data_IF_868062843550
#
_entry.id   IF_868062843550
#
_cell.length_a   1.000
_cell.length_b   1.000
_cell.length_c   1.000
_cell.angle_alpha   90.00
_cell.angle_beta   90.00
_cell.angle_gamma   90.00
#
_symmetry.space_group_name_H-M   'P 1'
#
loop_
_entity.id
_entity.type
_entity.pdbx_description
1 polymer ?
#
# COMPACT_ATOMS: atom_id res chain seq x y z
N UNK A 1 2.58 -10.89 1.31
CA UNK A 1 2.90 -10.07 0.58
C UNK A 1 2.12 -9.64 -0.81
N UNK A 2 1.67 -8.38 -0.46
CA UNK A 2 0.71 -7.41 -1.12
C UNK A 2 1.04 -6.33 -1.80
N UNK A 3 1.64 -6.61 -3.11
CA UNK A 3 2.31 -5.52 -4.11
C UNK A 3 0.97 -4.40 -4.26
N UNK A 4 0.92 -3.14 -4.58
CA UNK A 4 -0.27 -2.47 -4.75
C UNK A 4 -0.22 -1.30 -5.83
N UNK A 5 -1.07 -0.95 -6.69
CA UNK A 5 -1.00 0.32 -7.37
C UNK A 5 -1.74 1.40 -7.32
N UNK A 6 -1.27 2.66 -6.86
CA UNK A 6 -2.27 3.57 -6.73
C UNK A 6 -1.87 4.09 -8.19
N UNK A 7 -2.88 4.55 -8.81
CA UNK A 7 -2.74 5.74 -10.48
C UNK A 7 -3.21 6.85 -9.59
N UNK A 8 -2.43 8.04 -9.29
CA UNK A 8 -2.86 9.16 -9.40
C UNK A 8 -3.23 10.00 -10.50
N UNK A 9 -4.15 10.94 -10.32
CA UNK A 9 -4.69 11.65 -11.44
C UNK A 9 -3.48 12.58 -11.64
N UNK A 10 -3.32 13.69 -12.92
CA UNK A 10 -2.53 14.89 -13.30
C UNK A 10 -2.98 15.88 -11.96
N UNK A 11 -4.76 15.84 -11.73
CA UNK A 11 -4.46 17.19 -10.67
C UNK A 11 -4.41 16.94 -9.03
N UNK A 12 -4.07 15.81 -8.62
CA UNK A 12 -3.71 15.31 -7.54
C UNK A 12 -2.05 15.22 -8.07
N UNK A 13 -1.33 15.02 -8.55
CA UNK A 13 0.18 15.18 -8.68
C UNK A 13 0.17 16.57 -8.92
N UNK A 14 -0.86 17.46 -9.66
CA UNK A 14 0.16 19.07 -8.89
C UNK A 14 0.03 19.53 -7.99
N UNK A 15 -1.04 18.72 -7.52
CA UNK A 15 -1.54 19.15 -5.90
C UNK A 15 0.20 19.01 -5.04
N UNK A 16 0.22 17.85 -5.19
CA UNK A 16 1.86 17.02 -4.48
C UNK A 16 2.83 18.24 -4.67
N UNK A 17 3.15 18.21 -6.01
CA UNK A 17 4.16 18.81 -6.26
C UNK A 17 3.88 20.47 -6.08
N UNK A 18 3.03 21.13 -6.16
CA UNK A 18 2.80 22.45 -5.48
C UNK A 18 3.15 22.69 -3.75
N UNK A 19 2.64 21.80 -3.09
CA UNK A 19 2.81 21.59 -1.58
C UNK A 19 4.25 20.88 -1.35
N UNK A 20 5.13 20.66 -2.43
CA UNK A 20 6.91 20.15 -2.53
C UNK A 20 7.00 18.48 -2.17
N UNK A 21 5.92 18.03 -2.58
CA UNK A 21 6.25 16.20 -2.45
C UNK A 21 6.37 15.62 -3.38
N UNK A 22 7.70 15.19 -3.05
CA UNK A 22 8.16 14.16 -4.12
C UNK A 22 7.25 12.73 -3.87
N UNK A 23 7.49 11.63 -5.15
CA UNK A 23 6.78 10.24 -5.46
C UNK A 23 6.63 9.72 -3.96
N UNK A 24 8.08 9.60 -3.56
CA UNK A 24 8.84 9.42 -2.47
C UNK A 24 8.19 9.66 -1.34
N UNK A 25 7.89 10.50 -1.00
CA UNK A 25 7.27 11.08 0.62
C UNK A 25 5.54 10.76 0.41
N UNK A 26 5.08 10.75 -0.76
CA UNK A 26 3.68 9.94 -0.57
C UNK A 26 3.81 8.79 -0.47
N UNK A 27 4.74 7.82 -1.12
CA UNK A 27 5.07 6.35 -1.12
C UNK A 27 5.54 6.24 0.42
N UNK A 28 6.14 6.98 1.33
CA UNK A 28 6.31 6.74 2.33
C UNK A 28 5.15 7.32 3.36
N UNK A 29 4.94 8.58 2.89
CA UNK A 29 3.52 8.64 4.17
C UNK A 29 2.06 7.59 3.76
N UNK A 30 1.87 7.22 2.79
CA UNK A 30 0.97 6.03 2.27
C UNK A 30 1.19 4.26 3.29
N UNK A 31 2.57 4.11 3.73
CA UNK A 31 3.12 3.38 4.20
C UNK A 31 3.35 3.53 5.49
N UNK A 32 3.57 4.50 6.09
CA UNK A 32 3.27 4.91 7.43
C UNK A 32 2.02 4.53 8.27
N UNK A 33 0.94 5.15 7.03
CA UNK A 33 -0.77 5.54 7.87
C UNK A 33 -1.71 4.61 7.48
N UNK A 34 -1.19 3.40 6.75
CA UNK A 34 -1.94 2.03 6.10
C UNK A 34 -1.46 0.84 7.33
N UNK A 35 -1.80 1.36 8.72
CA UNK A 35 -1.88 0.03 9.20
C UNK A 35 -3.43 0.27 10.10
N UNK A 36 -3.52 -1.22 10.23
CA UNK A 36 -4.69 -1.92 11.33
C UNK A 36 -4.49 -2.03 12.65
N UNK A 37 -5.02 -2.10 13.81
CA UNK A 37 -4.84 -2.86 14.66
C UNK A 37 -5.52 -4.25 14.78
N UNK A 38 -4.33 -5.12 15.75
CA UNK A 38 -4.53 -6.78 15.21
C UNK A 38 -6.08 -7.35 15.68
N UNK A 39 -7.01 -6.89 16.59
CA UNK A 39 -8.33 -6.71 17.12
C UNK A 39 -8.98 -6.51 15.47
N UNK A 40 -8.77 -6.13 14.69
CA UNK A 40 -9.52 -5.76 13.15
C UNK A 40 -9.31 -6.98 12.39
N UNK A 41 -7.51 -7.73 12.43
CA UNK A 41 -6.90 -8.22 11.87
C UNK A 41 -7.42 -10.08 11.84
N UNK A 42 -7.79 -10.28 13.13
CA UNK A 42 -8.70 -11.49 13.25
C UNK A 42 -9.64 -12.04 12.43
N UNK A 43 -9.18 -13.67 11.92
CA UNK A 43 -10.86 -14.27 10.95
C UNK A 43 -11.62 -14.07 11.89
N UNK A 44 -12.89 -13.68 11.07
CA UNK A 44 -14.25 -13.29 11.28
C UNK A 44 -14.49 -11.95 11.77
N UNK A 45 -13.97 -10.90 12.00
CA UNK A 45 -14.06 -9.85 12.21
C UNK A 45 -14.42 -9.17 10.84
N UNK A 46 -15.67 -8.30 11.67
CA UNK A 46 -16.42 -7.67 9.66
C UNK A 46 -16.26 -8.88 8.24
N UNK A 47 -16.29 -9.91 9.13
CA UNK A 47 -16.07 -10.63 7.64
C UNK A 47 -15.38 -11.37 7.03
N UNK A 48 -14.11 -10.82 7.40
CA UNK A 48 -12.68 -10.78 6.63
C UNK A 48 -11.85 -12.53 7.20
N UNK A 49 -11.81 -13.18 5.76
CA UNK A 49 -11.35 -13.53 6.23
C UNK A 49 -9.40 -13.87 7.44
N UNK A 50 -9.10 -12.95 7.34
CA UNK A 50 -8.39 -12.15 8.24
C UNK A 50 -7.12 -12.71 7.68
N UNK A 51 -6.07 -12.35 8.64
CA UNK A 51 -4.64 -13.65 8.48
C UNK A 51 -4.17 -14.31 9.89
N UNK A 52 -4.06 -15.70 9.61
CA UNK A 52 -3.15 -16.24 10.54
C UNK A 52 -2.05 -15.25 11.31
N UNK A 53 -2.30 -15.17 12.78
CA UNK A 53 -1.71 -14.21 13.68
C UNK A 53 -0.15 -14.23 13.14
N UNK A 54 0.13 -15.43 13.03
CA UNK A 54 1.94 -15.84 12.79
C UNK A 54 2.23 -15.70 11.06
N UNK A 55 1.67 -14.71 10.29
CA UNK A 55 2.04 -14.59 9.03
C UNK A 55 1.74 -12.92 9.18
N UNK A 56 1.68 -12.52 10.44
CA UNK A 56 1.65 -10.91 10.70
C UNK A 56 2.41 -10.24 10.68
N UNK A 57 3.58 -9.40 10.23
CA UNK A 57 4.58 -8.69 10.68
C UNK A 57 4.95 -7.86 11.38
N UNK A 58 5.46 -7.13 12.35
CA UNK A 58 5.33 -6.21 13.02
C UNK A 58 7.04 -5.76 11.91
N UNK A 59 7.18 -4.40 12.30
CA UNK A 59 8.37 -4.12 12.14
C UNK A 59 10.01 -4.06 13.05
N UNK A 60 9.08 -4.31 14.62
CA UNK A 60 9.86 -4.81 15.63
C UNK A 60 9.74 -6.77 15.53
N UNK A 61 10.85 -6.88 15.13
CA UNK A 61 11.67 -8.00 15.73
C UNK A 61 11.31 -8.35 17.19
N UNK A 62 10.01 -8.74 17.73
CA UNK A 62 10.45 -9.56 18.73
C UNK A 62 11.03 -9.06 19.96
N UNK A 63 10.50 -8.16 21.40
CA UNK A 63 10.47 -7.80 22.28
C UNK A 63 9.64 -8.10 23.22
N UNK A 64 8.33 -8.07 22.44
CA UNK A 64 6.78 -8.05 23.76
C UNK A 64 5.79 -8.56 22.69
N UNK A 65 4.51 -9.23 23.45
CA UNK A 65 3.99 -10.18 22.23
C UNK A 65 2.66 -8.79 22.36
N UNK A 66 2.47 -9.13 21.18
CA UNK A 66 0.73 -8.16 20.47
C UNK A 66 0.02 -8.08 21.41
N UNK A 67 -0.70 -6.89 21.24
CA UNK A 67 -1.58 -6.31 21.95
C UNK A 67 -2.90 -6.03 20.51
N UNK A 68 -4.28 -6.10 21.35
CA UNK A 68 -4.80 -5.99 20.35
C UNK A 68 -4.88 -4.59 19.38
N UNK A 69 -4.42 -3.49 20.25
CA UNK A 69 -3.86 -2.21 20.17
C UNK A 69 -2.79 -2.21 19.30
N UNK A 70 -1.84 -3.19 19.27
CA UNK A 70 -0.65 -3.21 18.16
C UNK A 70 -1.42 -3.03 16.58
N UNK A 71 -0.93 -1.84 15.59
CA UNK A 71 -0.52 -1.52 14.51
C UNK A 71 0.23 -2.45 13.47
N UNK A 72 -0.31 -3.12 12.70
CA UNK A 72 0.31 -3.99 11.88
C UNK A 72 -0.02 -3.12 10.24
N UNK A 73 0.91 -2.61 9.42
CA UNK A 73 1.24 -2.53 8.37
C UNK A 73 0.59 -3.62 7.25
N UNK A 74 -0.32 -2.91 6.26
CA UNK A 74 -0.87 -3.51 5.10
C UNK A 74 0.16 -4.60 4.05
N UNK A 75 1.53 -3.22 4.43
CA UNK A 75 2.25 -3.68 3.19
C UNK A 75 3.90 -3.59 3.73
N UNK A 76 4.77 -4.68 3.36
CA UNK A 76 5.83 -4.74 4.19
C UNK A 76 6.83 -4.08 4.05
N UNK A 77 7.01 -3.12 3.13
CA UNK A 77 7.97 -1.76 2.54
C UNK A 77 7.10 -1.14 1.91
N UNK A 78 7.34 0.33 1.98
CA UNK A 78 6.61 1.48 1.34
C UNK A 78 6.87 0.67 -0.57
N UNK A 79 7.79 0.31 -0.91
CA UNK A 79 8.28 -0.14 -2.30
C UNK A 79 6.74 -0.90 -3.16
N UNK A 80 6.39 -1.66 -2.05
CA UNK A 80 5.32 -2.54 -2.36
C UNK A 80 4.08 -1.68 -2.78
N UNK A 81 4.34 -0.29 -2.72
CA UNK A 81 3.25 0.72 -3.29
C UNK A 81 3.55 0.97 -4.59
N UNK A 82 3.61 1.21 -5.65
CA UNK A 82 3.76 1.69 -6.64
C UNK A 82 3.02 2.52 -7.47
N UNK A 83 3.43 3.76 -7.92
CA UNK A 83 2.51 5.08 -8.04
C UNK A 83 2.72 4.96 -9.36
N UNK A 84 2.09 5.80 -10.11
CA UNK A 84 1.78 5.65 -11.67
C UNK A 84 0.89 7.38 -11.84
N UNK A 85 1.42 8.18 -12.59
CA UNK A 85 0.39 9.23 -12.66
C UNK A 85 -0.18 9.21 -14.30
N UNK A 86 -1.44 8.90 -14.23
CA UNK A 86 -2.37 8.65 -15.29
C UNK A 86 -3.74 8.89 -15.68
N UNK A 87 -4.58 9.41 -16.86
CA UNK A 87 -5.54 9.82 -16.80
C UNK A 87 -5.83 11.14 -17.39
N UNK A 88 -6.92 11.50 -17.55
CA UNK A 88 -7.06 13.16 -18.30
C UNK A 88 -7.22 14.17 -16.97
N UNK A 89 -7.17 15.81 -17.55
CA UNK A 89 -6.95 16.61 -16.50
C UNK A 89 -8.70 17.23 -16.04
N UNK A 90 -9.91 16.07 -16.65
CA UNK A 90 -10.67 16.46 -15.30
C UNK A 90 -11.33 15.09 -14.94
N UNK A 91 -11.72 15.56 -13.37
CA UNK A 91 -12.42 14.69 -12.61
C UNK A 91 -11.75 14.54 -11.61
N UNK A 92 -10.26 14.84 -11.08
CA UNK A 92 -9.36 14.45 -9.69
C UNK A 92 -10.30 12.96 -9.31
N UNK A 93 -10.02 12.36 -9.93
CA UNK A 93 -9.88 11.05 -9.57
C UNK A 93 -8.71 9.77 -9.91
N UNK A 94 -8.23 9.48 -8.28
CA UNK A 94 -6.93 8.35 -8.19
C UNK A 94 -8.35 7.24 -8.40
N UNK A 95 -7.15 6.16 -8.57
CA UNK A 95 -7.52 4.54 -8.56
C UNK A 95 -6.83 4.15 -7.55
N UNK A 96 -7.08 3.00 -6.49
CA UNK A 96 -6.30 1.73 -5.73
C UNK A 96 -6.58 0.46 -6.89
N UNK A 97 -5.28 0.35 -7.55
CA UNK A 97 -5.35 -1.34 -7.71
C UNK A 97 -5.41 -2.75 -6.77
N UNK A 98 -6.75 -3.17 -6.59
CA UNK A 98 -6.30 -4.18 -6.01
C UNK A 98 -5.32 -5.14 -5.66
N UNK A 99 -4.67 -5.57 -4.35
CA UNK A 99 -3.36 -6.10 -3.62
C UNK A 99 -2.81 -7.15 -4.73
N UNK A 100 -2.06 -7.49 -5.24
CA UNK A 100 -1.52 -8.86 -5.76
C UNK A 100 -0.67 -9.54 -4.76
N UNK A 101 -0.13 -10.68 -4.83
CA UNK A 101 1.14 -11.33 -4.72
C UNK A 101 2.43 -11.23 -5.57
N UNK A 102 2.98 -10.60 -4.67
CA UNK A 102 4.40 -9.78 -5.27
C UNK A 102 5.65 -11.03 -5.30
N UNK A 103 6.71 -10.86 -5.54
CA UNK A 103 7.69 -11.54 -5.33
C UNK A 103 7.74 -13.04 -5.50
N UNK A 104 8.76 -14.19 -5.01
CA UNK A 104 8.77 -15.51 -6.11
C UNK A 104 7.50 -16.04 -5.65
N UNK A 105 6.67 -15.65 -4.93
CA UNK A 105 5.46 -16.53 -4.83
C UNK A 105 4.37 -15.81 -5.92
N UNK A 106 4.77 -14.94 -6.58
CA UNK A 106 3.67 -14.03 -7.50
C UNK A 106 4.27 -13.68 -8.61
N UNK A 107 4.24 -12.05 -9.09
CA UNK A 107 4.28 -11.07 -10.11
C UNK A 107 4.90 -10.17 -9.21
N UNK A 108 6.13 -9.74 -10.44
CA UNK A 108 6.42 -8.11 -10.01
C UNK A 108 6.43 -7.12 -11.45
N UNK A 109 6.26 -5.87 -10.64
CA UNK A 109 5.30 -4.70 -11.48
C UNK A 109 6.58 -4.65 -12.64
N UNK A 110 6.06 -4.58 -13.74
CA UNK A 110 6.83 -3.95 -14.86
C UNK A 110 6.74 -2.60 -15.69
N UNK A 111 7.14 -2.12 -15.85
CA UNK A 111 6.68 -0.86 -17.15
C UNK A 111 7.75 -1.03 -18.67
N UNK A 112 7.04 -1.60 -19.59
CA UNK A 112 7.47 -0.78 -21.01
C UNK A 112 7.29 0.09 -21.64
N UNK A 113 7.81 0.84 -22.61
CA UNK A 113 7.23 1.64 -23.16
C UNK A 113 6.93 0.72 -24.66
N UNK A 114 5.47 1.46 -25.16
CA UNK A 114 4.80 0.41 -26.23
C UNK A 114 4.96 1.58 -27.51
N UNK A 115 6.29 1.03 -28.62
CA UNK A 115 6.70 1.78 -29.41
C UNK A 115 5.60 1.10 -30.64
N UNK A 116 5.67 1.77 -31.36
CA UNK A 116 4.31 1.92 -32.73
C UNK A 116 5.53 2.29 -33.88
#
# INVERSE_FOLDING_TARGET
>A
FSDTMLVVCPEHAKTFQQDGWSKNDLRQFLWEKIRRPLRELRPGVNGGEGVGVSMLRTEKKEREPATDDTLYPKFAKPENIAIIVAGGTAGRFSAAVQGWAGGDVGSKITTKEIRS
#
